data_IF_874705455603
#
_entry.id   IF_874705455603
#
_cell.length_a   1.000
_cell.length_b   1.000
_cell.length_c   1.000
_cell.angle_alpha   90.00
_cell.angle_beta   90.00
_cell.angle_gamma   90.00
#
_symmetry.space_group_name_H-M   'P 1'
#
loop_
_entity.id
_entity.type
_entity.pdbx_description
1 polymer ?
#
# COMPACT_ATOMS: atom_id res chain seq x y z
N UNK A 1 33.47 -22.56 -19.22
CA UNK A 1 32.93 -22.27 -17.96
C UNK A 1 31.91 -20.96 -18.71
N UNK A 2 33.09 -19.61 -19.00
CA UNK A 2 31.95 -18.66 -18.99
C UNK A 2 31.27 -18.45 -20.33
N UNK A 3 31.51 -19.30 -21.42
CA UNK A 3 30.42 -19.58 -22.22
C UNK A 3 29.16 -20.29 -22.16
N UNK A 4 29.49 -21.54 -20.91
CA UNK A 4 28.19 -22.21 -20.85
C UNK A 4 27.11 -21.40 -19.30
N UNK A 5 27.83 -20.43 -18.69
CA UNK A 5 26.93 -20.22 -18.10
C UNK A 5 26.30 -18.81 -18.89
N UNK A 6 26.43 -18.18 -19.80
CA UNK A 6 25.96 -17.14 -20.66
C UNK A 6 25.42 -18.06 -21.88
N UNK A 7 25.48 -19.30 -21.69
CA UNK A 7 24.67 -20.20 -22.89
C UNK A 7 23.43 -20.32 -22.02
N UNK A 8 23.68 -20.69 -20.86
CA UNK A 8 22.32 -21.37 -19.50
C UNK A 8 21.68 -19.99 -19.41
N UNK A 9 21.95 -18.46 -19.56
CA UNK A 9 21.31 -17.43 -18.68
C UNK A 9 20.61 -16.98 -20.33
N UNK A 10 20.82 -17.27 -21.13
CA UNK A 10 20.31 -16.79 -22.46
C UNK A 10 19.20 -18.08 -22.78
N UNK A 11 19.38 -19.25 -22.89
CA UNK A 11 18.61 -20.33 -22.37
C UNK A 11 17.19 -20.10 -21.63
N UNK A 12 17.42 -19.46 -20.34
CA UNK A 12 16.91 -19.68 -19.19
C UNK A 12 16.05 -18.20 -19.47
N UNK A 13 16.44 -17.32 -20.52
CA UNK A 13 15.75 -15.92 -21.25
C UNK A 13 14.79 -16.34 -21.89
N UNK A 14 15.38 -17.24 -23.03
CA UNK A 14 14.22 -18.10 -24.25
C UNK A 14 13.71 -18.33 -23.57
N UNK A 15 13.34 -19.78 -22.61
CA UNK A 15 12.32 -20.09 -22.11
C UNK A 15 11.43 -18.95 -21.47
N UNK A 16 11.53 -18.43 -20.95
CA UNK A 16 10.76 -17.39 -20.47
C UNK A 16 10.23 -16.50 -21.69
N UNK A 17 11.02 -16.36 -22.63
CA UNK A 17 10.77 -15.69 -23.68
C UNK A 17 9.57 -16.10 -24.52
N UNK A 18 9.45 -17.88 -24.41
CA UNK A 18 8.99 -19.10 -25.14
C UNK A 18 7.38 -19.17 -23.95
N UNK A 19 7.33 -18.84 -22.96
CA UNK A 19 6.16 -19.41 -21.64
C UNK A 19 5.77 -17.92 -21.67
N UNK A 20 6.19 -16.88 -22.02
CA UNK A 20 5.42 -15.18 -22.43
C UNK A 20 4.56 -15.72 -23.30
N UNK A 21 5.64 -15.47 -24.20
CA UNK A 21 5.07 -15.69 -25.78
C UNK A 21 4.05 -17.35 -25.83
N UNK A 22 3.84 -17.98 -25.70
CA UNK A 22 2.85 -19.04 -25.04
C UNK A 22 2.09 -18.65 -24.58
N UNK A 23 2.26 -18.07 -23.57
CA UNK A 23 0.46 -16.85 -23.03
C UNK A 23 0.32 -16.36 -23.96
N UNK A 24 0.68 -15.12 -24.12
CA UNK A 24 0.52 -14.39 -24.92
C UNK A 24 0.00 -14.66 -26.14
N UNK A 25 0.46 -15.96 -27.37
CA UNK A 25 -0.71 -16.45 -28.21
C UNK A 25 -1.63 -17.31 -28.13
N UNK A 26 -1.97 -17.74 -26.93
CA UNK A 26 -3.08 -18.07 -26.42
C UNK A 26 -4.35 -17.60 -26.03
N UNK A 27 -3.50 -16.17 -25.55
CA UNK A 27 -4.53 -15.21 -25.45
C UNK A 27 -5.10 -14.58 -26.87
N UNK A 28 -4.31 -14.25 -27.94
CA UNK A 28 -4.57 -14.20 -29.30
C UNK A 28 -5.15 -14.60 -30.01
N UNK A 29 -5.79 -16.23 -29.56
CA UNK A 29 -6.16 -17.24 -29.88
C UNK A 29 -7.98 -17.34 -29.30
N UNK A 30 -7.87 -16.94 -27.81
CA UNK A 30 -9.09 -16.70 -27.59
C UNK A 30 -10.04 -15.14 -27.30
N UNK A 31 -8.93 -14.25 -28.21
CA UNK A 31 -9.51 -13.13 -28.04
C UNK A 31 -10.44 -12.72 -29.37
N UNK A 32 -10.98 -13.45 -29.89
CA UNK A 32 -11.54 -13.37 -31.21
C UNK A 32 -12.82 -13.47 -31.18
N UNK A 33 -13.38 -13.96 -29.46
CA UNK A 33 -14.87 -13.54 -29.17
C UNK A 33 -15.25 -12.95 -27.69
N UNK A 34 -14.14 -11.98 -26.77
CA UNK A 34 -14.65 -11.17 -26.01
C UNK A 34 -14.32 -9.55 -25.35
N UNK A 35 -14.48 -8.82 -26.34
CA UNK A 35 -13.41 -7.62 -25.98
C UNK A 35 -13.71 -6.80 -24.86
N UNK A 36 -14.48 -6.80 -23.42
CA UNK A 36 -14.61 -6.29 -22.58
C UNK A 36 -14.24 -7.12 -21.55
N UNK A 37 -15.26 -8.13 -21.62
CA UNK A 37 -15.03 -9.20 -20.64
C UNK A 37 -13.35 -9.45 -20.20
N UNK A 38 -12.89 -9.96 -21.35
CA UNK A 38 -10.65 -10.25 -21.82
C UNK A 38 -10.19 -8.73 -20.92
N UNK A 39 -10.17 -7.65 -21.51
CA UNK A 39 -9.80 -6.40 -20.69
C UNK A 39 -9.98 -6.29 -19.27
N UNK A 40 -11.41 -6.41 -19.31
CA UNK A 40 -11.64 -5.95 -17.21
C UNK A 40 -10.83 -7.48 -16.17
N UNK A 41 -10.93 -8.60 -16.76
CA UNK A 41 -10.91 -9.44 -15.90
C UNK A 41 -9.28 -10.64 -16.27
N UNK A 42 -8.60 -10.42 -17.49
CA UNK A 42 -7.40 -10.59 -17.36
C UNK A 42 -6.04 -9.73 -16.88
N UNK A 43 -5.99 -10.20 -15.78
CA UNK A 43 -4.34 -9.62 -15.68
C UNK A 43 -3.31 -10.01 -15.90
N UNK A 44 -2.54 -8.87 -14.75
CA UNK A 44 -0.79 -9.52 -15.11
C UNK A 44 0.40 -8.50 -16.10
N UNK A 45 -0.95 -7.79 -16.76
CA UNK A 45 -0.22 -6.94 -17.52
C UNK A 45 0.44 -5.23 -17.14
N UNK A 46 1.35 -5.09 -17.78
CA UNK A 46 2.31 -3.61 -17.01
C UNK A 46 1.29 -2.67 -16.02
N UNK A 47 -0.10 -2.17 -16.90
CA UNK A 47 -0.67 -1.19 -16.34
C UNK A 47 -1.75 -1.93 -15.11
N UNK A 48 -2.38 -3.14 -15.09
CA UNK A 48 -2.39 -3.69 -13.71
C UNK A 48 -1.32 -3.54 -12.49
N UNK A 49 -0.45 -3.82 -12.71
CA UNK A 49 0.56 -3.56 -11.62
C UNK A 49 0.84 -2.09 -11.27
N UNK A 50 0.63 -1.15 -12.51
CA UNK A 50 0.93 0.20 -12.32
C UNK A 50 -0.37 0.91 -11.68
N UNK A 51 -1.82 0.56 -11.57
CA UNK A 51 -2.84 0.76 -10.98
C UNK A 51 -2.83 0.22 -9.63
N UNK A 52 -1.91 -1.03 -9.39
CA UNK A 52 -1.80 -1.67 -7.90
C UNK A 52 -0.99 -0.58 -7.28
N UNK A 53 0.23 -0.14 -7.82
CA UNK A 53 0.91 0.13 -6.90
C UNK A 53 1.01 1.46 -6.84
N UNK A 54 -0.09 2.12 -8.05
CA UNK A 54 -0.39 3.83 -7.28
C UNK A 54 -1.26 3.82 -6.58
N UNK A 55 -2.15 2.55 -6.35
CA UNK A 55 -3.73 2.85 -5.35
C UNK A 55 -2.95 2.12 -4.43
N UNK A 56 -2.23 1.79 -3.88
CA UNK A 56 -1.38 1.18 -2.26
C UNK A 56 -0.60 2.24 -2.06
N UNK A 57 0.18 3.04 -2.84
CA UNK A 57 0.94 4.47 -2.30
C UNK A 57 -0.22 5.55 -2.06
N UNK A 58 -1.00 5.73 -2.34
CA UNK A 58 -2.34 7.14 -1.98
C UNK A 58 -3.08 6.46 -1.40
N UNK A 59 -3.30 6.55 -0.06
CA UNK A 59 -4.44 5.87 1.14
C UNK A 59 -5.38 6.90 1.56
N UNK A 60 -5.51 6.86 2.70
CA UNK A 60 -5.55 7.80 4.15
C UNK A 60 -4.71 8.97 4.01
N UNK A 61 -3.49 8.21 4.00
CA UNK A 61 -2.55 9.54 4.30
C UNK A 61 -2.09 10.91 3.71
N UNK A 62 -2.81 10.56 1.97
CA UNK A 62 -3.41 11.64 1.90
C UNK A 62 -4.31 13.47 2.22
N UNK A 63 -5.03 12.72 3.28
CA UNK A 63 -5.62 13.70 4.37
C UNK A 63 -5.03 13.90 5.43
N UNK A 64 -3.56 13.35 5.89
CA UNK A 64 -2.84 13.96 6.32
C UNK A 64 -1.66 14.49 5.94
N UNK A 65 -1.29 14.23 5.04
CA UNK A 65 -0.07 15.37 4.59
C UNK A 65 -0.12 16.57 4.30
N UNK A 66 -1.11 17.33 4.30
CA UNK A 66 -0.96 18.82 4.79
C UNK A 66 -0.97 19.36 6.07
N UNK A 67 -1.44 18.19 6.95
CA UNK A 67 -0.51 18.29 8.82
C UNK A 67 0.65 17.96 8.99
N UNK A 68 1.01 16.81 8.27
CA UNK A 68 2.85 17.33 8.21
C UNK A 68 3.59 18.31 7.29
N UNK A 69 2.80 18.73 6.42
CA UNK A 69 3.52 20.03 5.94
C UNK A 69 3.33 21.04 6.99
N UNK A 70 2.50 21.20 7.92
CA UNK A 70 2.33 22.16 8.82
C UNK A 70 3.39 21.76 10.11
N UNK A 71 3.58 20.53 10.19
CA UNK A 71 4.96 20.17 11.35
C UNK A 71 6.27 20.42 10.76
N UNK A 72 6.37 20.05 9.57
CA UNK A 72 7.61 20.03 8.66
C UNK A 72 8.06 21.47 8.26
N UNK A 73 7.34 22.33 7.84
CA UNK A 73 6.89 23.41 6.95
C UNK A 73 7.19 23.27 5.34
N UNK A 74 6.71 24.04 4.51
CA UNK A 74 6.74 23.76 3.00
C UNK A 74 8.00 22.97 2.44
N UNK A 75 9.07 23.89 2.70
CA UNK A 75 10.35 23.48 1.62
C UNK A 75 10.63 21.72 2.55
N UNK A 76 10.67 21.55 3.41
CA UNK A 76 11.10 20.24 4.37
C UNK A 76 9.70 19.16 4.00
N UNK A 77 8.76 19.50 3.82
CA UNK A 77 7.42 18.69 3.19
C UNK A 77 7.93 18.12 1.79
N UNK A 78 7.98 19.23 1.31
CA UNK A 78 8.28 19.05 -0.41
C UNK A 78 9.12 17.57 -0.39
N UNK A 79 10.71 18.55 -0.13
CA UNK A 79 12.02 17.26 0.08
C UNK A 79 11.91 15.99 0.54
N UNK A 80 11.91 16.07 1.61
CA UNK A 80 11.07 14.52 2.20
C UNK A 80 10.12 13.72 1.57
N UNK A 81 9.01 14.58 1.08
CA UNK A 81 8.02 13.64 0.10
C UNK A 81 8.64 13.17 -1.21
N UNK A 82 9.62 14.11 -1.88
CA UNK A 82 10.45 13.66 -2.92
C UNK A 82 11.41 12.56 -2.65
N UNK A 83 12.56 13.06 -1.70
CA UNK A 83 13.27 11.77 -0.54
C UNK A 83 13.10 10.38 -0.97
N UNK A 84 11.57 10.42 0.21
CA UNK A 84 10.91 9.24 0.82
C UNK A 84 10.53 8.78 -0.62
N UNK A 85 9.90 9.12 -1.61
CA UNK A 85 9.54 8.37 -2.71
C UNK A 85 10.58 8.17 -3.87
N UNK A 86 11.67 8.66 -3.61
CA UNK A 86 12.86 7.82 -4.43
C UNK A 86 13.43 7.01 -3.90
N UNK A 87 13.61 6.60 -2.63
CA UNK A 87 14.60 5.75 -1.39
C UNK A 87 13.34 4.64 -1.43
N UNK A 88 11.68 4.97 -1.37
CA UNK A 88 10.63 3.58 -1.78
C UNK A 88 10.86 3.14 -2.90
N UNK A 89 11.49 3.69 -3.76
CA UNK A 89 11.48 3.14 -5.33
C UNK A 89 12.57 2.53 -5.31
N UNK A 90 13.93 2.93 -5.11
CA UNK A 90 15.04 1.92 -4.83
C UNK A 90 14.62 0.92 -3.52
N UNK A 91 13.85 0.86 -2.64
CA UNK A 91 13.74 -0.40 -2.12
C UNK A 91 12.83 -1.56 -2.83
N UNK A 92 11.84 -0.90 -3.53
CA UNK A 92 11.42 -2.01 -4.52
C UNK A 92 11.65 -2.21 -5.45
N UNK A 93 12.91 -1.39 -6.09
CA UNK A 93 14.10 -2.45 -6.70
C UNK A 93 14.46 -3.35 -6.41
N UNK A 94 14.96 -3.17 -4.83
CA UNK A 94 15.99 -4.40 -4.23
C UNK A 94 14.81 -5.23 -3.85
N UNK A 95 14.03 -5.22 -3.61
CA UNK A 95 12.83 -6.21 -3.44
C UNK A 95 12.61 -7.00 -5.15
N UNK A 96 12.68 -6.47 -6.24
CA UNK A 96 12.56 -6.60 -7.16
C UNK A 96 13.44 -7.74 -7.56
N UNK A 97 14.50 -7.51 -7.39
CA UNK A 97 16.06 -8.04 -7.93
C UNK A 97 16.29 -9.42 -6.62
N UNK A 98 15.98 -9.36 -5.39
CA UNK A 98 15.57 -10.15 -4.84
C UNK A 98 14.22 -11.51 -5.44
N UNK A 99 13.28 -11.09 -5.83
CA UNK A 99 11.92 -12.11 -6.13
C UNK A 99 12.38 -12.89 -6.72
N UNK A 100 13.21 -11.82 -8.03
CA UNK A 100 13.68 -12.61 -9.56
C UNK A 100 14.84 -13.76 -8.85
N UNK A 101 15.99 -13.61 -8.19
CA UNK A 101 16.52 -14.13 -7.06
C UNK A 101 16.03 -15.40 -7.31
N UNK A 102 15.41 -15.02 -6.17
CA UNK A 102 14.52 -16.84 -5.41
C UNK A 102 13.51 -17.19 -6.15
N UNK A 103 13.11 -16.69 -7.49
CA UNK A 103 12.12 -17.23 -8.35
C UNK A 103 13.20 -18.26 -9.08
N UNK A 104 14.09 -17.62 -9.54
CA UNK A 104 15.17 -17.97 -10.57
C UNK A 104 15.90 -19.54 -10.05
N UNK A 105 16.51 -19.27 -8.86
CA UNK A 105 17.27 -20.44 -7.89
C UNK A 105 15.66 -21.71 -7.97
N UNK A 106 14.29 -21.45 -7.22
CA UNK A 106 13.62 -22.06 -7.46
C UNK A 106 12.81 -23.27 -8.72
N UNK A 107 12.92 -22.29 -9.41
CA UNK A 107 12.82 -22.72 -11.16
C UNK A 107 13.74 -23.81 -11.11
N UNK A 108 15.57 -23.69 -11.15
CA UNK A 108 16.05 -24.15 -11.03
C UNK A 108 16.38 -26.07 -10.53
N UNK A 109 15.41 -25.36 -9.84
CA UNK A 109 15.03 -27.17 -8.72
C UNK A 109 13.97 -27.88 -9.28
N UNK A 110 13.10 -27.45 -9.92
CA UNK A 110 12.11 -27.54 -10.95
C UNK A 110 10.93 -27.78 -9.84
N UNK A 111 11.16 -26.38 -9.07
CA UNK A 111 9.61 -25.70 -8.82
C UNK A 111 8.58 -25.31 -9.27
N UNK A 112 6.99 -25.46 -9.55
CA UNK A 112 6.23 -24.79 -10.26
C UNK A 112 5.68 -23.73 -9.27
N UNK A 113 5.38 -22.58 -9.64
CA UNK A 113 4.30 -21.89 -9.14
C UNK A 113 3.25 -21.08 -9.66
N UNK A 114 2.71 -22.42 -10.69
CA UNK A 114 1.24 -22.33 -11.16
C UNK A 114 0.03 -21.82 -10.49
N UNK A 115 -0.17 -22.42 -9.05
CA UNK A 115 -1.12 -22.26 -8.14
C UNK A 115 -0.48 -21.84 -6.45
N UNK A 116 0.42 -21.35 -6.67
CA UNK A 116 1.23 -20.76 -5.34
C UNK A 116 1.57 -19.55 -5.61
N UNK A 117 0.96 -18.44 -4.90
CA UNK A 117 1.35 -17.13 -5.30
C UNK A 117 2.56 -16.80 -4.16
N UNK A 118 3.98 -16.13 -4.60
CA UNK A 118 4.74 -15.85 -3.56
C UNK A 118 4.80 -15.04 -2.89
N UNK A 119 5.18 -15.28 -1.57
CA UNK A 119 5.22 -13.94 -0.76
C UNK A 119 6.62 -13.53 -0.20
N UNK A 120 6.85 -12.21 0.47
CA UNK A 120 7.95 -11.84 1.09
C UNK A 120 8.74 -12.59 1.82
N UNK A 121 7.51 -12.78 2.58
CA UNK A 121 8.02 -13.93 4.24
C UNK A 121 9.24 -15.33 3.33
N UNK A 122 8.29 -15.67 1.79
CA UNK A 122 8.97 -16.70 1.07
C UNK A 122 10.44 -16.52 0.58
N UNK A 123 10.55 -15.28 -0.14
CA UNK A 123 11.58 -14.67 -0.51
C UNK A 123 12.71 -14.09 0.21
N UNK A 124 12.79 -14.20 1.84
CA UNK A 124 13.37 -13.81 2.66
C UNK A 124 13.79 -15.47 3.43
N UNK A 125 13.04 -16.68 3.74
CA UNK A 125 12.94 -17.94 3.78
C UNK A 125 14.20 -18.53 2.54
N UNK A 126 14.06 -18.26 1.33
CA UNK A 126 14.48 -19.01 0.28
C UNK A 126 16.05 -18.35 0.08
N UNK A 127 16.44 -17.08 0.36
CA UNK A 127 17.55 -16.53 0.20
C UNK A 127 18.31 -16.45 1.59
N UNK A 128 17.98 -16.09 2.53
CA UNK A 128 18.86 -16.00 3.78
C UNK A 128 18.23 -16.82 5.19
N UNK A 129 17.30 -17.51 4.92
CA UNK A 129 16.85 -18.94 5.81
C UNK A 129 16.02 -18.52 6.60
N UNK A 130 15.61 -19.58 7.78
CA UNK A 130 14.32 -19.18 8.73
C UNK A 130 14.41 -18.29 9.85
N UNK A 131 15.11 -18.02 10.24
CA UNK A 131 15.36 -16.08 11.09
C UNK A 131 14.82 -14.91 10.06
N UNK A 132 15.35 -15.09 9.05
CA UNK A 132 14.81 -13.50 7.95
C UNK A 132 13.03 -13.62 7.94
N UNK A 133 12.62 -15.16 7.40
CA UNK A 133 11.39 -15.98 7.20
C UNK A 133 10.44 -15.39 8.45
N UNK A 134 10.80 -15.51 9.72
CA UNK A 134 10.46 -14.78 11.04
C UNK A 134 10.14 -14.13 11.07
N UNK A 135 11.99 -12.69 10.94
CA UNK A 135 11.21 -11.60 10.83
C UNK A 135 10.62 -10.88 10.02
N UNK A 136 10.66 -11.37 7.97
CA UNK A 136 9.33 -10.84 7.31
C UNK A 136 8.26 -10.80 7.72
N UNK A 137 7.85 -12.32 8.47
CA UNK A 137 6.51 -12.55 8.76
C UNK A 137 6.24 -11.42 9.30
N UNK A 138 6.44 -11.38 10.73
CA UNK A 138 6.33 -10.93 11.87
C UNK A 138 5.99 -9.30 11.78
N UNK A 139 6.93 -8.12 10.95
CA UNK A 139 7.03 -7.33 10.27
C UNK A 139 5.52 -7.18 9.61
N UNK A 140 5.82 -7.75 8.45
CA UNK A 140 4.30 -7.54 7.50
C UNK A 140 3.33 -7.73 8.18
N UNK A 141 2.61 -8.55 8.96
CA UNK A 141 1.84 -9.11 9.68
C UNK A 141 1.55 -7.71 10.67
N UNK A 142 2.62 -7.32 11.58
CA UNK A 142 2.45 -6.34 12.46
C UNK A 142 1.66 -4.87 11.12
N UNK A 143 2.36 -4.99 10.13
CA UNK A 143 2.25 -3.76 9.75
C UNK A 143 0.88 -3.50 8.78
N UNK A 144 0.10 -4.96 8.30
CA UNK A 144 -1.00 -5.12 8.02
C UNK A 144 -2.06 -4.60 9.32
N UNK A 145 -1.73 -5.54 10.34
CA UNK A 145 -2.50 -5.05 11.31
C UNK A 145 -2.54 -3.82 11.70
N UNK A 146 -1.84 -3.20 11.89
CA UNK A 146 -1.52 -1.21 12.55
C UNK A 146 -2.07 -0.73 11.08
N UNK A 147 -1.65 -1.08 9.60
CA UNK A 147 -2.97 -0.62 8.64
C UNK A 147 -4.45 -0.72 9.05
N UNK A 148 -4.62 -1.71 8.91
CA UNK A 148 -6.10 -2.41 9.37
C UNK A 148 -6.79 -1.34 10.36
N UNK A 149 -6.18 -1.02 11.68
CA UNK A 149 -6.54 -0.17 12.37
C UNK A 149 -6.50 1.10 11.68
N UNK A 150 -5.54 1.75 11.00
CA UNK A 150 -5.66 2.80 10.49
C UNK A 150 -6.82 3.03 9.32
N UNK A 151 -7.17 2.10 8.92
CA UNK A 151 -7.97 1.88 7.86
C UNK A 151 -9.61 2.64 8.60
N UNK A 152 -9.56 1.03 9.22
CA UNK A 152 -11.27 1.58 10.49
C UNK A 152 -11.20 2.57 11.17
N UNK A 153 -9.92 3.55 11.85
CA UNK A 153 -9.58 4.81 12.07
C UNK A 153 -10.29 6.36 10.97
N UNK A 154 -9.98 6.02 9.55
CA UNK A 154 -10.41 7.28 8.50
C UNK A 154 -11.86 6.61 8.51
N UNK A 155 -12.53 5.44 8.13
CA UNK A 155 -13.77 5.73 7.92
C UNK A 155 -14.26 6.10 8.89
N UNK A 156 -14.24 6.11 10.53
CA UNK A 156 -15.28 6.81 11.39
C UNK A 156 -14.53 8.16 11.44
N UNK A 157 -13.32 9.06 11.01
CA UNK A 157 -12.95 10.24 10.81
C UNK A 157 -13.74 10.92 10.07
N UNK A 158 -13.88 9.96 8.52
CA UNK A 158 -14.31 11.29 7.70
C UNK A 158 -15.98 10.97 7.64
N UNK A 159 -16.87 9.70 7.87
CA UNK A 159 -18.36 10.08 8.27
C UNK A 159 -18.41 10.52 8.95
N UNK A 160 -17.52 11.39 10.12
CA UNK A 160 -17.88 12.57 11.12
C UNK A 160 -17.78 13.98 10.47
N UNK A 161 -16.95 13.71 9.31
CA UNK A 161 -16.79 15.05 8.87
C UNK A 161 -18.46 15.90 7.93
N UNK A 162 -19.29 14.21 7.77
CA UNK A 162 -20.51 14.40 7.00
C UNK A 162 -21.72 14.52 7.92
N UNK A 163 -21.38 13.57 9.15
CA UNK A 163 -22.60 13.36 10.10
C UNK A 163 -21.69 13.50 11.98
N UNK A 164 -21.79 14.86 12.49
CA UNK A 164 -21.03 15.44 13.73
C UNK A 164 -22.21 14.80 14.38
N UNK A 165 -23.36 14.36 14.35
CA UNK A 165 -24.39 13.83 15.89
C UNK A 165 -23.88 13.12 16.65
N UNK A 166 -22.81 11.85 16.01
CA UNK A 166 -22.02 10.86 17.05
C UNK A 166 -21.03 11.39 17.13
N UNK A 167 -20.02 10.57 18.20
CA UNK A 167 -18.73 11.49 17.94
C UNK A 167 -17.47 9.93 17.40
N UNK A 168 -16.62 10.35 17.13
CA UNK A 168 -15.80 9.69 16.88
C UNK A 168 -15.87 8.15 16.54
N UNK A 169 -15.48 8.41 18.25
CA UNK A 169 -15.17 6.86 18.80
C UNK A 169 -17.01 5.58 18.88
N UNK A 170 -18.02 6.69 18.65
CA UNK A 170 -19.46 6.14 18.20
C UNK A 170 -19.38 5.78 16.75
N UNK A 171 -18.28 6.16 15.98
CA UNK A 171 -18.41 5.81 14.68
C UNK A 171 -17.56 4.80 14.53
N UNK A 172 -16.55 4.91 15.16
CA UNK A 172 -15.54 3.48 15.13
C UNK A 172 -16.13 2.09 15.97
N UNK A 173 -17.68 1.89 16.76
CA UNK A 173 -17.96 1.09 17.01
C UNK A 173 -18.91 0.60 15.63
N UNK A 174 -19.07 1.71 14.96
CA UNK A 174 -20.26 1.48 13.82
C UNK A 174 -19.53 0.66 12.56
N UNK A 175 -18.27 1.22 12.24
CA UNK A 175 -17.54 1.19 11.21
C UNK A 175 -16.51 -0.26 11.43
N UNK A 176 -16.60 -0.59 12.67
CA UNK A 176 -15.71 -2.04 13.15
C UNK A 176 -16.60 -2.90 12.70
N UNK A 177 -17.95 -2.88 13.57
CA UNK A 177 -19.00 -3.91 12.75
C UNK A 177 -19.30 -3.62 11.35
N UNK A 178 -19.34 -2.51 10.77
CA UNK A 178 -19.22 -2.75 9.28
C UNK A 178 -18.16 -3.67 8.12
N UNK A 179 -16.97 -3.18 9.24
CA UNK A 179 -15.53 -4.03 8.19
C UNK A 179 -15.20 -5.42 8.88
N UNK A 180 -15.85 -5.74 9.90
CA UNK A 180 -16.05 -6.95 10.26
C UNK A 180 -16.61 -7.69 8.97
N UNK A 181 -17.84 -7.46 8.67
CA UNK A 181 -17.89 -8.29 7.50
C UNK A 181 -17.43 -8.59 6.60
N UNK A 182 -16.22 -7.99 6.57
CA UNK A 182 -15.12 -8.34 5.67
C UNK A 182 -14.33 -9.85 6.11
N UNK A 183 -14.72 -10.42 6.87
CA UNK A 183 -14.67 -12.03 6.83
C UNK A 183 -15.44 -13.20 6.12
N UNK A 184 -16.24 -11.93 5.45
CA UNK A 184 -17.25 -13.19 4.39
C UNK A 184 -16.49 -12.92 3.29
N UNK A 185 -15.30 -12.11 3.10
CA UNK A 185 -14.99 -12.22 1.57
C UNK A 185 -14.40 -12.77 1.33
N UNK A 186 -14.17 -14.20 0.62
CA UNK A 186 -13.47 -15.41 0.60
C UNK A 186 -12.07 -15.29 0.04
N UNK A 187 -12.15 -14.48 -1.21
CA UNK A 187 -11.17 -13.82 -1.73
C UNK A 187 -10.88 -12.22 -2.17
N UNK A 188 -10.01 -11.72 -2.17
CA UNK A 188 -9.58 -10.23 -3.43
C UNK A 188 -9.45 -10.23 -4.74
N UNK A 189 -10.51 -11.43 -5.20
CA UNK A 189 -9.86 -12.28 -6.44
C UNK A 189 -10.29 -11.08 -7.55
N UNK A 190 -10.90 -10.36 -7.43
CA UNK A 190 -11.28 -9.45 -8.86
C UNK A 190 -10.26 -7.90 -8.07
N UNK A 191 -9.25 -7.83 -7.50
CA UNK A 191 -8.24 -7.11 -6.93
C UNK A 191 -8.40 -5.77 -7.79
N UNK A 192 -7.88 -6.03 -9.12
CA UNK A 192 -8.05 -5.11 -10.55
C UNK A 192 -9.18 -3.91 -10.51
N UNK A 193 -10.02 -4.24 -10.22
CA UNK A 193 -11.11 -3.54 -10.26
C UNK A 193 -11.64 -2.01 -9.02
N UNK A 194 -11.01 -3.36 -7.89
CA UNK A 194 -11.44 -2.49 -6.59
C UNK A 194 -9.55 -1.50 -6.44
N UNK A 195 -8.67 -2.11 -7.35
CA UNK A 195 -7.73 -0.87 -7.37
C UNK A 195 -7.95 0.52 -8.44
N UNK A 196 -8.22 -0.11 -9.18
CA UNK A 196 -8.80 0.73 -10.44
C UNK A 196 -9.78 2.19 -9.62
N UNK A 197 -10.92 1.72 -9.21
CA UNK A 197 -12.17 2.63 -8.40
C UNK A 197 -11.36 3.28 -7.21
N UNK A 198 -9.98 2.57 -6.20
CA UNK A 198 -8.94 3.10 -5.70
C UNK A 198 -8.95 4.65 -5.83
N UNK A 199 -7.85 3.82 -6.94
CA UNK A 199 -7.08 5.16 -7.57
C UNK A 199 -7.49 6.22 -8.07
N UNK A 200 -8.96 5.99 -8.71
CA UNK A 200 -10.55 7.06 -9.12
C UNK A 200 -10.46 8.17 -8.14
N UNK A 201 -10.95 7.31 -6.68
CA UNK A 201 -11.56 7.86 -5.63
C UNK A 201 -10.55 8.77 -4.61
N UNK A 202 -8.88 8.31 -4.90
CA UNK A 202 -7.78 9.26 -4.32
C UNK A 202 -7.51 10.12 -5.27
N UNK A 203 -7.21 10.18 -6.41
CA UNK A 203 -7.59 11.26 -7.98
C UNK A 203 -8.27 12.30 -7.45
N UNK A 204 -9.34 12.17 -7.35
CA UNK A 204 -10.68 12.79 -7.34
C UNK A 204 -10.59 13.50 -5.65
N UNK A 205 -9.93 12.78 -4.51
CA UNK A 205 -10.16 13.66 -3.46
C UNK A 205 -8.74 14.67 -3.46
N UNK A 206 -7.75 14.04 -3.99
CA UNK A 206 -6.65 15.00 -4.37
C UNK A 206 -6.47 16.36 -5.01
N UNK A 207 -7.33 16.20 -6.19
CA UNK A 207 -7.47 17.37 -6.44
C UNK A 207 -8.49 18.23 -6.10
N UNK A 208 -9.47 17.80 -5.59
CA UNK A 208 -10.40 18.37 -4.91
C UNK A 208 -9.90 19.28 -3.76
N UNK A 209 -8.84 18.60 -2.64
CA UNK A 209 -8.11 19.03 -2.05
C UNK A 209 -7.40 20.26 -2.61
N UNK A 210 -6.63 20.22 -3.10
CA UNK A 210 -5.67 21.14 -4.71
C UNK A 210 -6.52 22.49 -4.23
N UNK A 211 -8.09 22.00 -5.45
CA UNK A 211 -8.42 22.88 -6.25
C UNK A 211 -9.58 23.93 -5.41
N UNK A 212 -10.08 22.96 -3.94
CA UNK A 212 -10.53 23.76 -2.66
C UNK A 212 -10.02 25.01 -1.71
N UNK A 213 -8.63 24.18 -1.70
CA UNK A 213 -8.09 25.18 -0.98
C UNK A 213 -7.60 26.37 -1.66
N UNK A 214 -7.52 26.32 -2.99
CA UNK A 214 -7.12 27.79 -3.89
C UNK A 214 -8.25 28.45 -3.65
N UNK A 215 -9.32 27.81 -4.14
CA UNK A 215 -10.56 28.98 -4.07
C UNK A 215 -11.18 29.13 -3.11
N UNK A 216 -10.54 28.58 -1.88
CA UNK A 216 -10.62 29.06 -0.12
C UNK A 216 -9.98 30.35 -0.45
N UNK A 217 -8.56 30.78 -0.44
CA UNK A 217 -7.31 31.48 -0.15
C UNK A 217 -7.31 30.72 0.78
N UNK A 218 -6.36 32.03 1.15
CA UNK A 218 -5.57 31.91 2.64
C UNK A 218 -6.92 32.57 3.62
N UNK A 219 -6.62 31.76 4.75
CA UNK A 219 -7.59 32.27 6.03
C UNK A 219 -7.08 33.83 6.48
N UNK A 220 -7.55 34.34 6.66
CA UNK A 220 -7.57 35.47 7.16
C UNK A 220 -6.07 35.51 8.31
N UNK A 221 -4.98 36.50 8.22
CA UNK A 221 -4.21 36.07 9.26
C UNK A 221 -3.26 35.11 9.21
N UNK A 222 -3.55 33.74 8.32
CA UNK A 222 -2.76 32.70 8.35
C UNK A 222 -1.40 32.56 8.98
N UNK A 223 -0.44 31.59 9.56
CA UNK A 223 0.62 31.65 9.99
C UNK A 223 1.33 30.65 9.81
N UNK A 224 2.25 30.27 9.23
CA UNK A 224 3.09 28.90 8.63
C UNK A 224 4.56 29.16 9.39
N UNK A 225 4.49 28.91 10.59
CA UNK A 225 5.64 28.75 11.75
C UNK A 225 6.64 27.86 11.05
N UNK A 226 6.16 26.57 10.37
CA UNK A 226 7.11 25.69 10.08
C UNK A 226 7.49 24.54 11.58
N UNK A 227 8.67 23.87 11.28
CA UNK A 227 8.75 23.68 12.70
C UNK A 227 9.52 23.82 14.09
N UNK A 228 8.44 24.02 14.86
CA UNK A 228 8.57 24.61 15.73
C UNK A 228 9.37 23.74 16.82
N UNK A 229 9.68 22.24 16.94
CA UNK A 229 10.18 21.74 17.71
C UNK A 229 10.19 20.26 16.90
N UNK A 230 11.72 19.52 17.71
CA UNK A 230 12.14 18.47 16.67
C UNK A 230 10.99 17.27 16.74
N UNK A 231 10.15 17.10 17.89
CA UNK A 231 9.24 15.85 18.25
C UNK A 231 8.24 16.70 16.73
N UNK A 232 7.80 17.73 16.89
CA UNK A 232 7.11 17.64 15.49
C UNK A 232 7.56 17.53 14.38
N UNK A 233 8.72 18.05 13.89
CA UNK A 233 9.45 17.73 13.02
C UNK A 233 9.38 16.15 12.47
N UNK A 234 9.90 15.54 13.47
CA UNK A 234 10.03 13.92 13.19
C UNK A 234 8.84 13.23 13.16
N UNK A 235 8.22 13.77 13.88
CA UNK A 235 6.53 13.05 13.60
C UNK A 235 6.03 13.78 12.07
N UNK A 236 6.70 14.53 11.99
CA UNK A 236 5.87 14.87 10.15
C UNK A 236 7.04 14.16 9.34
N UNK A 237 7.45 13.87 9.17
CA UNK A 237 8.51 13.42 8.61
C UNK A 237 8.39 12.06 8.72
N UNK A 238 8.20 11.05 9.58
CA UNK A 238 7.88 10.05 9.46
C UNK A 238 5.98 9.56 9.25
N UNK A 239 4.65 9.96 9.43
CA UNK A 239 4.19 10.28 9.04
C UNK A 239 4.16 10.18 7.08
N UNK A 240 5.11 11.34 6.77
CA UNK A 240 5.53 11.49 5.39
C UNK A 240 5.83 10.01 4.90
N UNK A 241 6.92 8.82 5.53
CA UNK A 241 7.51 7.89 5.23
C UNK A 241 6.34 7.09 5.29
N UNK A 242 5.69 6.98 5.85
CA UNK A 242 4.25 6.18 5.55
C UNK A 242 3.44 5.73 4.36
N UNK A 243 3.54 7.09 3.87
CA UNK A 243 3.38 7.10 2.27
C UNK A 243 3.38 6.29 1.09
N UNK A 244 5.05 5.96 1.15
CA UNK A 244 5.66 4.99 0.61
C UNK A 244 5.43 3.70 1.41
N UNK A 245 4.88 3.50 2.52
CA UNK A 245 4.44 1.82 2.73
C UNK A 245 4.15 1.10 1.99
N UNK A 246 4.02 0.84 0.51
CA UNK A 246 3.72 0.05 -0.23
C UNK A 246 4.14 -1.29 -0.30
N UNK A 247 4.96 -1.44 0.41
CA UNK A 247 6.16 -2.76 -0.26
C UNK A 247 5.34 -3.91 0.19
N UNK A 248 4.39 -4.20 1.26
CA UNK A 248 3.88 -5.69 2.15
C UNK A 248 3.31 -6.26 0.71
N UNK A 249 2.77 -6.03 0.35
CA UNK A 249 2.26 -6.80 -1.02
C UNK A 249 3.35 -6.50 -2.67
N UNK A 250 4.16 -5.85 -2.51
CA UNK A 250 4.92 -6.44 -3.79
C UNK A 250 5.26 -6.99 -4.52
N UNK A 251 5.74 -8.18 -3.39
CA UNK A 251 6.15 -9.51 -4.06
C UNK A 251 5.03 -10.29 -4.74
N UNK A 252 3.70 -10.08 -4.28
CA UNK A 252 2.26 -10.69 -4.59
C UNK A 252 2.33 -10.04 -5.64
N UNK A 253 2.28 -8.62 -5.79
CA UNK A 253 1.86 -7.78 -7.42
C UNK A 253 2.74 -8.42 -8.47
N UNK A 254 4.36 -8.33 -8.42
CA UNK A 254 5.40 -8.99 -8.92
C UNK A 254 4.85 -10.28 -9.85
N UNK A 255 4.39 -11.31 -8.46
CA UNK A 255 4.24 -12.48 -9.16
C UNK A 255 3.49 -12.71 -10.09
N UNK A 256 1.93 -11.46 -9.66
CA UNK A 256 0.74 -11.44 -10.98
C UNK A 256 0.99 -10.98 -11.79
N UNK A 257 2.21 -10.48 -12.10
CA UNK A 257 3.12 -9.26 -13.45
C UNK A 257 3.46 -10.68 -14.31
N UNK A 258 3.18 -10.59 -16.07
CA UNK A 258 3.57 -11.60 -16.91
C UNK A 258 4.75 -11.55 -16.92
N UNK A 259 5.55 -10.05 -17.08
CA UNK A 259 7.16 -9.90 -16.97
C UNK A 259 7.09 -8.83 -15.45
N UNK A 260 7.76 -9.76 -14.39
CA UNK A 260 7.76 -9.10 -13.74
C UNK A 260 9.34 -8.41 -13.39
N UNK A 261 10.07 -8.39 -14.23
CA UNK A 261 11.25 -7.43 -14.07
C UNK A 261 11.07 -6.08 -14.57
N UNK A 262 10.14 -5.98 -15.43
CA UNK A 262 9.61 -4.53 -15.56
C UNK A 262 8.70 -3.81 -13.92
N UNK A 263 8.30 -4.20 -13.43
CA UNK A 263 8.18 -3.89 -11.84
C UNK A 263 8.56 -2.79 -11.75
N UNK A 264 9.85 -2.91 -11.46
CA UNK A 264 10.88 -1.89 -10.82
C UNK A 264 10.95 -0.09 -11.81
N UNK A 265 10.32 -0.67 -12.73
CA UNK A 265 9.70 1.36 -13.71
C UNK A 265 8.58 1.28 -13.65
N UNK A 266 7.74 0.24 -12.99
CA UNK A 266 6.34 0.04 -13.04
C UNK A 266 6.18 1.11 -11.55
N UNK A 267 6.87 0.69 -10.60
CA UNK A 267 6.62 1.01 -8.92
C UNK A 267 7.34 2.78 -9.35
N UNK A 268 8.64 3.11 -9.79
CA UNK A 268 9.13 4.66 -10.40
C UNK A 268 7.79 5.67 -10.58
N UNK A 269 6.85 4.85 -11.99
CA UNK A 269 6.35 5.64 -12.49
C UNK A 269 4.79 5.85 -11.48
N UNK A 270 4.52 4.55 -11.16
CA UNK A 270 3.45 4.81 -9.92
C UNK A 270 3.73 5.69 -8.52
N UNK A 271 5.19 5.91 -8.24
CA UNK A 271 5.88 6.78 -7.02
C UNK A 271 5.48 8.45 -8.03
N UNK A 272 5.99 8.75 -9.56
CA UNK A 272 5.55 9.95 -9.68
C UNK A 272 4.33 10.55 -10.37
N UNK A 273 3.29 9.66 -10.65
CA UNK A 273 1.97 10.39 -10.44
C UNK A 273 1.58 10.31 -9.08
N UNK A 274 1.91 9.06 -7.84
CA UNK A 274 1.68 9.82 -6.57
C UNK A 274 2.05 11.07 -6.33
N UNK A 275 3.14 11.73 -6.45
CA UNK A 275 3.54 13.16 -6.47
C UNK A 275 2.74 14.29 -7.32
N UNK A 276 2.10 13.81 -7.96
CA UNK A 276 0.83 14.89 -8.62
C UNK A 276 -0.21 14.75 -7.98
N UNK A 277 -0.77 13.71 -7.26
CA UNK A 277 -1.68 13.99 -6.31
C UNK A 277 -0.81 14.78 -4.71
N UNK A 278 -0.26 13.97 -4.34
CA UNK A 278 0.16 14.08 -2.75
C UNK A 278 0.78 15.35 -2.62
N UNK A 279 1.54 16.29 -3.78
CA UNK A 279 2.64 17.20 -3.35
C UNK A 279 1.36 18.41 -3.20
N UNK A 280 0.72 18.79 -4.63
CA UNK A 280 0.10 19.38 -4.80
C UNK A 280 -1.20 19.91 -3.72
N UNK A 281 -1.98 18.76 -3.25
CA UNK A 281 -2.71 18.79 -2.14
C UNK A 281 -2.38 19.19 -0.93
N UNK A 282 -1.06 18.73 -0.61
CA UNK A 282 -0.57 18.80 0.44
C UNK A 282 -0.24 20.14 0.92
N UNK A 283 0.70 20.66 -0.17
CA UNK A 283 1.07 21.59 -0.37
C UNK A 283 -0.09 23.18 -0.10
N UNK A 284 -1.24 23.32 -1.02
CA UNK A 284 -2.05 24.07 -1.12
C UNK A 284 -3.31 23.87 -0.34
N UNK A 285 -3.48 22.84 0.63
CA UNK A 285 -4.19 23.06 2.19
C UNK A 285 -2.96 24.02 3.35
N UNK A 286 -1.88 23.46 3.29
CA UNK A 286 -1.05 24.02 3.94
C UNK A 286 -0.71 25.45 3.67
N UNK A 287 -0.77 25.74 2.57
CA UNK A 287 -0.71 27.16 2.02
C UNK A 287 -1.93 27.81 2.38
N UNK A 288 -3.04 26.97 2.39
CA UNK A 288 -4.49 27.68 2.60
C UNK A 288 -4.23 28.12 4.31
N UNK A 289 -4.43 27.27 4.87
CA UNK A 289 -4.74 26.87 6.30
C UNK A 289 -3.33 27.32 7.45
N UNK A 290 -2.06 26.83 7.45
CA UNK A 290 -1.14 27.22 8.11
C UNK A 290 -1.26 26.01 9.59
N UNK A 291 -0.58 26.96 10.23
CA UNK A 291 -0.77 25.86 11.48
C UNK A 291 -2.53 25.67 12.21
N UNK A 292 -3.12 25.75 11.80
CA UNK A 292 -4.31 25.33 11.99
C UNK A 292 -4.57 24.12 11.79
N UNK A 293 -3.83 23.43 10.63
CA UNK A 293 -3.32 21.69 10.43
C UNK A 293 -2.87 21.49 11.68
N UNK A 294 -2.15 21.88 12.56
CA UNK A 294 -1.67 21.56 13.73
C UNK A 294 -2.43 20.63 14.78
N UNK A 295 -3.67 21.34 14.93
CA UNK A 295 -4.58 20.70 15.73
C UNK A 295 -5.73 19.39 15.20
N UNK A 296 -5.75 19.60 13.51
CA UNK A 296 -6.76 19.40 12.73
C UNK A 296 -5.82 17.72 11.16
N UNK A 297 -5.50 17.19 12.42
CA UNK A 297 -4.95 16.20 10.94
C UNK A 297 -5.76 15.51 10.02
N UNK A 298 -7.02 15.85 9.82
CA UNK A 298 -7.23 15.32 8.91
C UNK A 298 -7.93 16.48 7.68
N UNK A 299 -7.41 16.65 6.71
CA UNK A 299 -7.79 17.92 5.83
C UNK A 299 -9.13 18.23 5.77
N UNK A 300 -10.18 17.28 5.49
CA UNK A 300 -11.54 17.78 5.66
C UNK A 300 -11.95 18.28 6.59
N UNK A 301 -11.43 18.58 7.99
CA UNK A 301 -11.80 19.00 9.01
C UNK A 301 -11.94 20.74 8.78
N UNK A 302 -11.28 21.57 8.01
CA UNK A 302 -10.80 22.94 7.55
C UNK A 302 -10.99 23.11 6.09
N UNK A 303 -11.79 22.25 5.48
CA UNK A 303 -12.36 23.07 4.40
C UNK A 303 -13.78 22.85 4.51
N UNK A 304 -14.61 23.77 3.99
CA UNK A 304 -15.81 24.87 4.14
C UNK A 304 -16.65 23.24 3.39
N UNK A 305 -18.17 22.78 3.86
CA UNK A 305 -19.38 22.54 3.64
C UNK A 305 -19.66 22.65 2.16
N UNK A 306 -19.37 21.89 1.63
CA UNK A 306 -20.42 21.60 0.03
C UNK A 306 -20.11 20.46 -0.28
N UNK A 307 -21.18 20.25 -1.58
CA UNK A 307 -21.71 18.82 -1.90
C UNK A 307 -19.72 18.50 -2.67
N UNK A 308 -19.41 19.12 -3.07
CA UNK A 308 -18.36 18.50 -3.65
C UNK A 308 -16.91 17.83 -2.22
N UNK A 309 -16.99 18.48 -1.21
CA UNK A 309 -16.34 18.04 0.15
C UNK A 309 -16.99 16.77 0.20
N UNK A 310 -18.11 16.74 -0.07
CA UNK A 310 -18.99 15.66 0.83
C UNK A 310 -19.04 14.39 -0.16
N UNK A 311 -18.70 14.93 -1.61
CA UNK A 311 -18.37 13.87 -2.34
C UNK A 311 -17.01 13.49 -1.90
N UNK A 312 -15.81 13.98 -1.86
CA UNK A 312 -14.67 13.65 -1.72
C UNK A 312 -15.07 12.71 0.03
N UNK A 313 -15.03 13.19 0.62
CA UNK A 313 -15.47 12.31 1.73
C UNK A 313 -15.87 11.22 1.89
N UNK A 314 -17.14 10.92 0.92
CA UNK A 314 -18.08 9.88 0.61
C UNK A 314 -16.83 8.57 -0.28
N UNK A 315 -15.97 9.33 -1.36
CA UNK A 315 -15.03 8.33 -1.90
C UNK A 315 -14.15 8.12 -1.11
N UNK A 316 -13.86 9.05 -0.18
CA UNK A 316 -12.39 8.41 0.62
C UNK A 316 -12.82 7.52 1.58
N UNK A 317 -14.19 7.49 2.00
CA UNK A 317 -14.67 6.74 3.07
C UNK A 317 -14.99 4.97 2.28
N UNK A 318 -15.74 5.46 1.28
CA UNK A 318 -15.69 3.96 0.10
C UNK A 318 -14.11 3.22 0.04
N UNK A 319 -13.22 4.35 0.07
CA UNK A 319 -11.49 3.54 -0.77
C UNK A 319 -10.98 2.95 0.70
N UNK A 320 -11.41 3.56 1.74
CA UNK A 320 -10.79 3.23 3.61
C UNK A 320 -11.04 1.63 3.68
N UNK A 321 -12.81 1.73 3.45
CA UNK A 321 -13.25 0.27 3.64
C UNK A 321 -13.03 -0.82 2.65
N UNK A 322 -12.78 -0.55 1.26
CA UNK A 322 -11.81 -1.26 0.65
C UNK A 322 -10.22 -1.94 1.07
N UNK A 323 -9.85 -0.77 1.20
CA UNK A 323 -8.24 -0.81 1.94
C UNK A 323 -8.31 -1.25 3.05
N UNK A 324 -9.03 -1.59 4.07
CA UNK A 324 -9.04 -2.20 5.10
C UNK A 324 -9.12 -3.85 4.93
N UNK A 325 -10.44 -4.33 3.72
CA UNK A 325 -10.53 -5.76 3.28
C UNK A 325 -9.17 -5.89 3.00
N UNK A 326 -8.39 -5.38 2.07
CA UNK A 326 -6.86 -5.53 1.44
C UNK A 326 -5.77 -5.93 2.76
N UNK A 327 -6.13 -4.61 3.41
CA UNK A 327 -5.13 -5.57 4.66
C UNK A 327 -5.13 -6.34 5.19
N UNK A 328 -6.73 -6.81 6.00
CA UNK A 328 -7.45 -8.02 6.37
C UNK A 328 -6.99 -9.10 6.16
N UNK A 329 -6.74 -9.23 4.79
CA UNK A 329 -6.97 -10.20 3.63
C UNK A 329 -6.05 -11.50 4.34
N UNK A 330 -5.00 -10.88 3.64
CA UNK A 330 -3.09 -11.55 3.97
C UNK A 330 -3.80 -12.09 5.40
N UNK A 331 -3.91 -11.30 6.75
CA UNK A 331 -3.87 -11.66 7.99
C UNK A 331 -5.08 -12.71 8.28
N UNK A 332 -6.13 -12.71 7.75
CA UNK A 332 -7.29 -14.06 7.64
C UNK A 332 -6.80 -15.16 6.98
N UNK A 333 -5.65 -15.09 6.14
CA UNK A 333 -4.90 -16.19 5.68
C UNK A 333 -4.22 -16.34 6.58
N UNK A 334 -3.03 -15.85 6.96
CA UNK A 334 -2.21 -16.53 8.08
C UNK A 334 -3.04 -16.94 8.53
N UNK A 335 -3.54 -16.31 9.57
CA UNK A 335 -4.32 -17.12 11.34
C UNK A 335 -5.27 -18.35 10.64
N UNK A 336 -6.03 -18.59 9.40
CA UNK A 336 -6.60 -19.91 8.58
C UNK A 336 -6.01 -20.80 8.30
N UNK A 337 -4.34 -20.76 8.19
CA UNK A 337 -2.89 -21.30 8.25
C UNK A 337 -2.42 -22.03 9.64
N UNK A 338 -2.63 -21.28 10.55
CA UNK A 338 -2.31 -20.99 11.93
C UNK A 338 -3.43 -22.18 12.46
N UNK A 339 -4.68 -21.96 12.48
CA UNK A 339 -5.60 -22.63 12.96
C UNK A 339 -5.89 -24.10 12.27
N UNK A 340 -5.45 -24.18 10.55
CA UNK A 340 -5.75 -25.60 10.13
C UNK A 340 -6.95 -25.33 9.59
N UNK A 341 -8.00 -24.58 8.83
CA UNK A 341 -9.14 -23.85 8.43
C UNK A 341 -9.06 -23.18 6.79
N UNK A 342 -8.00 -23.29 6.51
CA UNK A 342 -7.58 -22.35 5.22
C UNK A 342 -8.10 -23.21 4.33
N UNK A 343 -8.11 -24.41 4.27
CA UNK A 343 -8.68 -25.61 3.39
C UNK A 343 -10.06 -25.68 2.80
N UNK A 344 -10.65 -25.29 4.11
CA UNK A 344 -12.38 -25.36 4.34
C UNK A 344 -13.24 -24.67 3.24
N UNK A 345 -13.96 -25.71 2.39
CA UNK A 345 -14.79 -25.35 1.57
C UNK A 345 -15.88 -23.60 2.18
N UNK A 346 -16.67 -24.53 3.35
CA UNK A 346 -17.40 -23.32 3.78
C UNK A 346 -17.21 -22.24 3.69
N UNK A 347 -17.65 -21.06 3.54
CA UNK A 347 -17.55 -19.77 4.11
C UNK A 347 -17.81 -19.40 4.74
N UNK A 348 -18.81 -19.84 5.95
CA UNK A 348 -19.11 -19.37 7.27
C UNK A 348 -18.58 -19.68 8.34
N UNK A 349 -17.76 -21.28 7.84
CA UNK A 349 -16.77 -21.63 9.02
C UNK A 349 -15.63 -21.06 8.98
N UNK A 350 -15.01 -20.60 8.00
CA UNK A 350 -14.34 -19.74 7.94
C UNK A 350 -13.98 -17.87 7.88
N UNK A 351 -15.45 -17.64 7.90
CA UNK A 351 -15.56 -16.03 8.52
C UNK A 351 -15.57 -16.29 10.02
N UNK A 352 -16.77 -17.27 10.53
CA UNK A 352 -16.55 -17.48 11.90
C UNK A 352 -14.83 -17.29 12.18
N UNK A 353 -13.82 -18.35 11.70
CA UNK A 353 -12.32 -18.40 12.15
C UNK A 353 -12.12 -17.26 11.97
N UNK A 354 -11.99 -16.50 11.41
CA UNK A 354 -11.53 -15.44 10.86
C UNK A 354 -11.53 -13.80 11.75
N UNK A 355 -13.10 -13.83 12.91
CA UNK A 355 -13.36 -12.69 13.20
C UNK A 355 -12.25 -12.49 14.78
N UNK A 356 -11.89 -13.33 15.16
CA UNK A 356 -10.85 -13.10 16.35
C UNK A 356 -9.37 -12.52 15.13
N UNK A 357 -9.20 -12.17 14.27
CA UNK A 357 -8.14 -11.46 13.60
C UNK A 357 -9.04 -9.50 13.50
N UNK A 358 -10.36 -9.59 13.59
CA UNK A 358 -10.66 -8.05 13.41
C UNK A 358 -10.99 -7.61 14.65
N UNK A 359 -11.40 -8.36 15.73
CA UNK A 359 -11.08 -7.91 17.24
C UNK A 359 -9.99 -7.23 17.80
N UNK A 360 -8.82 -7.36 17.54
CA UNK A 360 -7.60 -6.84 18.28
C UNK A 360 -7.67 -5.41 17.53
N UNK A 361 -7.73 -5.66 15.92
CA UNK A 361 -8.06 -4.36 14.72
C UNK A 361 -8.94 -3.54 15.45
N UNK A 362 -10.18 -3.77 15.78
CA UNK A 362 -11.20 -2.72 16.14
C UNK A 362 -11.12 -2.21 17.44
N UNK A 363 -10.52 -3.35 18.13
CA UNK A 363 -10.27 -2.81 19.90
C UNK A 363 -9.33 -1.75 19.88
N UNK A 364 -8.09 -1.47 19.17
CA UNK A 364 -6.93 -0.97 18.95
C UNK A 364 -7.60 0.31 18.07
N UNK A 365 -8.39 0.14 17.40
CA UNK A 365 -8.90 1.25 16.90
C UNK A 365 -10.06 2.33 17.84
N UNK A 366 -10.52 1.68 18.18
CA UNK A 366 -11.56 2.37 19.71
C UNK A 366 -10.43 3.46 20.78
N UNK A 367 -9.34 2.68 21.12
CA UNK A 367 -8.38 2.95 21.97
C UNK A 367 -7.82 4.03 21.74
N UNK A 368 -6.92 4.17 20.56
CA UNK A 368 -6.02 4.84 19.67
C UNK A 368 -6.51 5.83 18.57
N UNK A 369 -8.17 6.55 18.91
CA UNK A 369 -8.55 7.02 17.69
C UNK A 369 -7.42 8.80 17.21
N UNK A 370 -6.80 8.55 17.20
CA UNK A 370 -5.40 9.37 16.99
C UNK A 370 -5.34 9.18 15.45
N UNK A 371 -6.13 9.84 14.55
CA UNK A 371 -5.42 9.96 13.27
C UNK A 371 -4.43 10.48 12.65
N UNK A 372 -3.58 11.19 13.01
CA UNK A 372 -2.68 11.91 12.54
C UNK A 372 -1.26 11.23 13.37
N UNK A 373 -1.28 11.11 14.85
CA UNK A 373 0.30 10.74 15.41
C UNK A 373 -0.13 8.72 15.35
N UNK A 374 -1.20 8.16 14.83
CA UNK A 374 -0.81 6.78 14.62
C UNK A 374 -0.16 6.53 13.18
N UNK A 375 -0.20 7.13 12.66
CA UNK A 375 0.44 7.13 11.16
C UNK A 375 1.80 7.33 11.71
N UNK A 376 2.37 8.61 12.34
CA UNK A 376 3.35 8.41 12.51
C UNK A 376 3.86 7.40 13.00
N UNK A 377 3.46 7.10 14.23
CA UNK A 377 4.09 5.84 15.06
C UNK A 377 4.53 4.31 13.93
N UNK A 378 3.42 4.43 13.31
CA UNK A 378 3.52 3.38 12.13
C UNK A 378 4.06 3.53 11.23
N UNK A 379 4.43 4.73 10.68
CA UNK A 379 5.95 5.22 9.86
C UNK A 379 6.72 5.01 10.36
N UNK A 380 7.57 5.20 11.59
CA UNK A 380 8.62 5.02 12.45
C UNK A 380 8.74 4.15 12.53
N UNK A 381 8.18 3.01 13.28
CA UNK A 381 8.27 1.48 13.87
C UNK A 381 8.15 0.51 12.58
N UNK A 382 7.17 1.16 11.77
CA UNK A 382 7.07 -0.41 10.80
C UNK A 382 6.95 -0.09 9.32
N UNK A 383 7.18 1.21 8.31
CA UNK A 383 7.18 1.47 7.66
C UNK A 383 8.65 1.90 7.40
N UNK A 384 9.58 2.27 8.16
CA UNK A 384 11.52 2.27 8.47
C UNK A 384 12.06 0.71 8.37
N UNK A 385 11.15 -0.36 8.72
CA UNK A 385 11.76 -1.37 9.19
C UNK A 385 11.13 -2.53 7.76
N UNK A 386 9.75 -2.36 7.52
CA UNK A 386 9.06 -3.21 6.19
C UNK A 386 9.56 -2.68 4.89
N UNK A 387 9.57 -1.60 4.77
CA UNK A 387 9.99 -0.97 3.53
C UNK A 387 11.70 -0.45 3.14
N UNK A 388 12.72 0.29 4.19
CA UNK A 388 13.80 0.97 4.12
C UNK A 388 14.90 -0.39 4.52
N UNK A 389 14.61 -0.78 5.95
CA UNK A 389 15.62 -1.78 7.07
C UNK A 389 15.70 -3.13 5.95
N UNK A 390 14.66 -3.76 5.92
CA UNK A 390 14.76 -5.18 6.25
C UNK A 390 15.06 -5.37 4.60
N UNK A 391 14.63 -4.81 3.16
CA UNK A 391 15.05 -5.40 2.02
C UNK A 391 16.46 -5.04 1.66
N UNK A 392 16.89 -3.84 2.35
CA UNK A 392 18.72 -3.23 1.94
C UNK A 392 18.94 -3.87 3.19
N UNK A 393 19.03 -4.62 3.69
CA UNK A 393 19.89 -5.76 4.51
C UNK A 393 19.87 -7.63 3.64
N UNK A 394 18.82 -7.47 3.51
CA UNK A 394 18.37 -8.94 3.09
C UNK A 394 18.85 -8.66 1.43
N UNK A 395 19.04 -7.34 0.86
CA UNK A 395 20.15 -7.27 -0.47
C UNK A 395 21.54 -7.55 -0.50
N UNK A 396 22.03 -6.50 1.07
CA UNK A 396 23.02 -6.73 1.54
C UNK A 396 24.21 -7.88 1.30
N UNK A 397 23.30 -8.84 2.10
CA UNK A 397 23.36 -10.23 2.72
C UNK A 397 23.76 -11.11 1.60
N UNK A 398 22.30 -11.02 1.09
CA UNK A 398 22.14 -12.01 -0.60
C UNK A 398 23.36 -11.66 -1.22
N UNK A 399 24.35 -10.77 -1.72
CA UNK A 399 24.85 -10.35 -2.53
C UNK A 399 26.36 -10.15 -1.53
N UNK A 400 26.43 -10.76 -0.16
CA UNK A 400 27.97 -10.35 0.48
C UNK A 400 28.75 -10.93 0.11
N UNK A 401 29.05 -11.96 -1.02
CA UNK A 401 30.46 -12.76 -1.25
C UNK A 401 30.32 -12.46 -2.84
N UNK A 402 31.71 -12.62 -3.38
CA UNK A 402 31.57 -12.40 -5.11
C UNK A 402 30.78 -13.33 -5.95
N UNK A 403 30.92 -14.76 -5.20
CA UNK A 403 30.46 -15.68 -6.10
C UNK A 403 28.95 -15.36 -5.86
N UNK A 404 28.05 -14.75 -4.96
CA UNK A 404 26.86 -15.16 -4.74
C UNK A 404 26.42 -13.48 -6.01
N UNK A 405 27.71 -12.61 -6.31
CA UNK A 405 27.27 -11.89 -7.34
C UNK A 405 27.64 -11.78 -8.95
N UNK A 406 28.00 -13.19 -9.11
CA UNK A 406 28.31 -13.95 -10.23
C UNK A 406 27.17 -14.60 -10.95
#
# INVERSE_FOLDING_TARGET
>A
MISEKQADEEMVSSLNESESQEKEEQIKQDDSKFGLKSLLWHGGSVYDAWFSCASNQVAQVLLTLPYSFSQLGMLSGIILQIFYGIMGSWTAYLISVLYVEYRSRKEKENVSFKNHVIQWFEVLDGLLGPYWKAVGLAFNCTFLLFGSVIQLIACASNIYYINDNLDKRTWTYIFGACCATTVFIPSFHNYRLWSFLGLGMTTYTAWYLTIAAFVHGQVDGVTHSGPSTLVLYFTGATNILYTFGGHAVTVEIMHAMWKPQKFKSIYLLATLYVFTLTIPSAAAVYWAFGDQLLTHSNAFSLLPRSRWRDVAVILMLIHQFITFGFACTPLYFVWEKVVGMHDTKSICLRALARLPVVIPIWFLAIIFPFFGPINSAVGALLVSFTVYIIPALAHMLTYRSASARQ
#
